data_IF_849516218303
#
_entry.id   IF_849516218303
#
_cell.length_a   1.000
_cell.length_b   1.000
_cell.length_c   1.000
_cell.angle_alpha   90.00
_cell.angle_beta   90.00
_cell.angle_gamma   90.00
#
_symmetry.space_group_name_H-M   'P 1'
#
loop_
_entity.id
_entity.type
_entity.pdbx_description
1 polymer ?
#
# COMPACT_ATOMS: atom_id res chain seq x y z
N UNK A 1 -4.43 11.51 -12.88
CA UNK A 1 -5.43 10.68 -13.00
C UNK A 1 -6.12 11.86 -12.21
N UNK A 2 -7.84 11.24 -12.24
CA UNK A 2 -8.89 12.24 -12.18
C UNK A 2 -9.43 12.40 -10.53
N UNK A 3 -9.89 13.01 -10.18
CA UNK A 3 -10.03 13.44 -8.56
C UNK A 3 -10.82 11.65 -8.18
N UNK A 4 -11.59 11.11 -9.19
CA UNK A 4 -12.22 9.52 -8.64
C UNK A 4 -11.21 8.67 -8.84
N UNK A 5 -9.88 8.94 -9.54
CA UNK A 5 -9.06 7.66 -10.03
C UNK A 5 -7.81 7.83 -8.33
N UNK A 6 -7.98 9.05 -7.86
CA UNK A 6 -7.25 9.22 -6.78
C UNK A 6 -7.52 8.97 -5.46
N UNK A 7 -9.15 8.61 -5.56
CA UNK A 7 -10.00 8.48 -4.29
C UNK A 7 -9.50 7.10 -4.77
N UNK A 8 -10.08 6.28 -5.33
CA UNK A 8 -10.04 4.90 -4.95
C UNK A 8 -8.90 4.11 -5.15
N UNK A 9 -7.28 4.80 -5.85
CA UNK A 9 -5.94 4.75 -5.20
C UNK A 9 -6.34 4.51 -3.93
N UNK A 10 -6.40 5.34 -2.97
CA UNK A 10 -6.25 5.58 -1.62
C UNK A 10 -7.00 5.11 -0.80
N UNK A 11 -8.49 5.06 -0.93
CA UNK A 11 -9.02 4.02 -0.63
C UNK A 11 -8.41 2.54 -0.64
N UNK A 12 -8.04 2.29 -2.12
CA UNK A 12 -7.30 0.73 -2.37
C UNK A 12 -6.43 0.73 -1.11
N UNK A 13 -5.62 1.26 -0.49
CA UNK A 13 -4.08 1.43 0.00
C UNK A 13 -4.63 1.41 1.42
N UNK A 14 -5.53 2.42 1.65
CA UNK A 14 -5.68 1.91 3.19
C UNK A 14 -6.53 0.56 3.11
N UNK A 15 -7.33 0.04 2.75
CA UNK A 15 -7.48 -1.31 2.41
C UNK A 15 -5.96 -2.25 3.06
N UNK A 16 -5.44 -2.38 1.83
CA UNK A 16 -4.41 -2.55 1.93
C UNK A 16 -3.89 -3.24 2.92
N UNK A 17 -3.46 -1.66 3.81
CA UNK A 17 -2.36 -1.36 5.05
C UNK A 17 -3.64 -2.01 5.98
N UNK A 18 -5.19 -1.69 6.19
CA UNK A 18 -5.59 -2.34 7.30
C UNK A 18 -5.86 -3.71 7.40
N UNK A 19 -5.61 -4.18 6.03
CA UNK A 19 -5.71 -6.23 5.90
C UNK A 19 -4.13 -6.60 6.59
N UNK A 20 -3.17 -6.05 6.01
CA UNK A 20 -2.04 -6.39 6.91
C UNK A 20 -1.38 -6.22 8.10
N UNK A 21 -2.11 -4.88 8.87
CA UNK A 21 -1.96 -4.93 9.99
C UNK A 21 -3.18 -5.64 10.80
N UNK A 22 -3.78 -6.44 10.11
CA UNK A 22 -4.86 -7.47 11.09
C UNK A 22 -3.96 -8.72 10.74
N UNK A 23 -3.17 -9.38 9.78
CA UNK A 23 -2.02 -10.14 9.96
C UNK A 23 -0.81 -9.60 10.93
N UNK A 24 -0.40 -9.37 10.99
CA UNK A 24 0.71 -8.49 11.88
C UNK A 24 -0.18 -9.11 13.17
N UNK A 25 -1.44 -8.71 13.66
CA UNK A 25 -1.42 -8.93 14.73
C UNK A 25 -2.19 -10.25 15.04
N UNK A 26 -2.74 -10.92 14.19
CA UNK A 26 -3.18 -12.46 14.23
C UNK A 26 -1.99 -13.82 13.85
N UNK A 27 -1.14 -13.06 13.59
CA UNK A 27 0.25 -13.68 12.83
C UNK A 27 1.50 -13.21 13.40
N UNK A 28 1.71 -12.98 14.70
CA UNK A 28 3.23 -12.04 15.27
C UNK A 28 4.51 -12.96 15.27
N UNK A 29 4.68 -13.10 13.82
CA UNK A 29 6.13 -13.40 13.36
C UNK A 29 6.83 -12.20 13.14
N UNK A 30 8.31 -12.06 13.50
CA UNK A 30 8.91 -10.50 13.39
C UNK A 30 9.42 -10.79 11.64
N UNK A 31 9.75 -11.98 11.31
CA UNK A 31 10.21 -12.23 10.05
C UNK A 31 9.15 -11.15 8.91
N UNK A 32 7.63 -11.94 9.07
CA UNK A 32 6.63 -11.50 8.59
C UNK A 32 5.90 -9.97 8.65
N UNK A 33 6.49 -9.50 10.06
CA UNK A 33 6.08 -8.24 10.27
C UNK A 33 6.98 -7.12 9.51
N UNK A 34 8.39 -7.65 9.21
CA UNK A 34 9.15 -7.02 8.60
C UNK A 34 8.80 -6.83 6.98
N UNK A 35 8.63 -8.08 6.66
CA UNK A 35 8.63 -8.06 4.89
C UNK A 35 6.81 -7.16 4.42
N UNK A 36 6.21 -7.36 5.70
CA UNK A 36 4.95 -6.58 5.34
C UNK A 36 5.34 -5.27 5.48
N UNK A 37 6.26 -4.52 6.68
CA UNK A 37 6.51 -3.19 6.42
C UNK A 37 7.13 -2.36 5.42
N UNK A 38 7.95 -3.19 4.92
CA UNK A 38 9.11 -2.48 3.60
C UNK A 38 7.94 -2.63 2.65
N UNK A 39 7.49 -3.78 2.54
CA UNK A 39 5.93 -3.76 1.21
C UNK A 39 4.57 -2.86 1.42
N UNK A 40 4.70 -2.31 2.85
CA UNK A 40 3.38 -1.00 2.80
C UNK A 40 4.69 0.48 2.32
N UNK A 41 5.49 0.30 3.07
CA UNK A 41 6.75 0.87 2.38
C UNK A 41 6.95 1.44 0.41
N UNK A 42 6.71 0.41 0.27
CA UNK A 42 7.26 0.24 -1.60
C UNK A 42 5.70 0.75 -1.84
N UNK A 43 4.31 0.51 -1.62
CA UNK A 43 3.30 0.78 -2.07
C UNK A 43 2.74 2.23 -1.79
N UNK A 44 3.68 2.74 -0.67
CA UNK A 44 3.26 3.86 -0.04
C UNK A 44 4.23 4.66 -1.64
N UNK A 45 5.34 4.43 -1.41
CA UNK A 45 6.23 5.17 -2.33
C UNK A 45 5.79 5.31 -4.30
N UNK A 46 5.15 3.92 -3.98
CA UNK A 46 4.34 3.91 -5.78
C UNK A 46 3.05 5.37 -5.57
N UNK A 47 1.91 5.10 -4.60
CA UNK A 47 1.39 5.85 -4.40
C UNK A 47 1.09 7.43 -4.30
N UNK A 48 2.78 7.43 -4.18
CA UNK A 48 2.84 9.33 -3.54
C UNK A 48 4.26 9.57 -4.58
N UNK A 49 4.75 8.82 -5.20
CA UNK A 49 6.14 9.18 -5.64
C UNK A 49 6.13 8.77 -6.99
N UNK A 50 5.66 7.79 -7.22
CA UNK A 50 5.66 7.04 -8.85
C UNK A 50 4.76 7.68 -9.94
N UNK A 51 5.17 8.61 -10.37
CA UNK A 51 4.55 9.43 -11.50
C UNK A 51 4.18 7.81 -12.78
N UNK A 52 3.58 7.53 -12.79
CA UNK A 52 3.47 6.38 -13.92
C UNK A 52 3.57 7.12 -15.81
N UNK A 53 4.44 6.98 -16.15
CA UNK A 53 4.81 7.53 -17.71
C UNK A 53 3.45 7.25 -18.28
N UNK A 54 2.91 8.28 -18.97
CA UNK A 54 1.67 8.37 -19.87
C UNK A 54 2.00 7.10 -20.99
N UNK A 55 1.41 6.28 -20.86
CA UNK A 55 1.48 5.50 -22.14
C UNK A 55 0.86 6.22 -23.37
N UNK A 56 2.02 6.64 -24.26
CA UNK A 56 1.16 7.28 -25.30
C UNK A 56 0.42 6.53 -26.61
#
# INVERSE_FOLDING_TARGET
MTLTERLMSVVAFALFVFFLGVLIVYVPRVDLGVVLLVTILLCAYDLFWHKTPARD
#
